data_IF_117459142461
#
_entry.id   IF_117459142461
#
_cell.length_a   1.000
_cell.length_b   1.000
_cell.length_c   1.000
_cell.angle_alpha   90.00
_cell.angle_beta   90.00
_cell.angle_gamma   90.00
#
_symmetry.space_group_name_H-M   'P 1'
#
loop_
_entity.id
_entity.type
_entity.pdbx_description
1 polymer ?
#
# COMPACT_ATOMS: atom_id res chain seq x y z
N UNK A 1 23.63 -8.77 -28.95
CA UNK A 1 23.62 -9.98 -28.22
C UNK A 1 22.28 -10.23 -27.75
N UNK A 2 21.95 -10.78 -29.50
CA UNK A 2 20.48 -11.67 -29.41
C UNK A 2 19.99 -12.89 -27.99
N UNK A 3 19.77 -12.39 -27.34
CA UNK A 3 18.76 -13.14 -26.37
C UNK A 3 18.03 -14.70 -26.98
N UNK A 4 18.41 -15.83 -27.86
CA UNK A 4 17.67 -16.65 -27.70
C UNK A 4 17.42 -17.47 -26.88
N UNK A 5 15.62 -17.17 -26.41
CA UNK A 5 15.07 -17.98 -24.95
C UNK A 5 14.13 -18.81 -26.03
N UNK A 6 14.83 -20.22 -26.04
CA UNK A 6 14.95 -21.40 -26.42
C UNK A 6 13.90 -21.93 -25.62
N UNK A 7 12.58 -21.67 -25.72
CA UNK A 7 11.68 -22.28 -25.00
C UNK A 7 11.83 -23.43 -25.27
N UNK A 8 11.96 -24.87 -24.67
CA UNK A 8 12.16 -26.13 -25.08
C UNK A 8 11.01 -26.93 -24.92
N UNK A 9 9.95 -26.40 -25.03
CA UNK A 9 8.56 -27.07 -25.13
C UNK A 9 7.59 -26.32 -26.24
N UNK A 10 7.29 -26.75 -27.35
CA UNK A 10 6.46 -26.25 -28.50
C UNK A 10 5.02 -26.20 -27.71
N UNK A 11 4.38 -27.12 -26.85
CA UNK A 11 3.31 -27.46 -26.39
C UNK A 11 2.55 -26.22 -25.09
N UNK A 12 3.47 -25.23 -24.72
CA UNK A 12 3.49 -24.35 -24.01
C UNK A 12 2.54 -23.86 -24.82
N UNK A 13 3.23 -23.12 -25.70
CA UNK A 13 2.91 -22.08 -26.75
C UNK A 13 1.74 -21.87 -27.39
N UNK A 14 0.85 -23.13 -27.71
CA UNK A 14 -0.82 -23.20 -27.92
C UNK A 14 -1.40 -23.22 -27.15
N UNK A 15 -1.14 -23.52 -26.02
CA UNK A 15 -2.51 -23.61 -24.38
C UNK A 15 -1.71 -22.65 -23.80
N UNK A 16 -1.12 -21.76 -23.79
CA UNK A 16 -0.87 -20.20 -22.96
C UNK A 16 -1.37 -19.26 -24.32
N UNK A 17 -2.38 -18.68 -24.27
CA UNK A 17 -2.59 -17.34 -25.19
C UNK A 17 -3.10 -16.52 -23.86
N UNK A 18 -1.59 -16.07 -23.91
CA UNK A 18 -1.52 -14.91 -22.48
C UNK A 18 -1.82 -13.81 -23.35
N UNK A 19 -2.12 -13.35 -24.33
CA UNK A 19 -2.33 -12.18 -25.02
C UNK A 19 -4.10 -11.99 -24.89
N UNK A 20 -4.73 -13.62 -24.92
CA UNK A 20 -6.50 -13.27 -24.56
C UNK A 20 -6.46 -13.36 -23.55
N UNK A 21 -6.20 -12.47 -21.92
CA UNK A 21 -7.08 -12.24 -21.14
C UNK A 21 -8.39 -12.29 -21.32
N UNK A 22 -9.39 -13.25 -21.35
CA UNK A 22 -10.34 -13.60 -21.90
C UNK A 22 -11.08 -12.19 -20.91
N UNK A 23 -12.11 -11.02 -21.46
CA UNK A 23 -12.37 -10.20 -20.68
C UNK A 23 -13.11 -10.32 -19.76
N UNK A 24 -12.61 -10.45 -18.17
CA UNK A 24 -13.30 -11.23 -16.98
C UNK A 24 -15.26 -11.29 -16.82
N UNK A 25 -15.86 -12.11 -17.01
CA UNK A 25 -16.92 -11.81 -16.57
C UNK A 25 -17.36 -11.16 -15.15
N UNK A 26 -17.36 -10.03 -15.46
CA UNK A 26 -17.89 -8.93 -14.48
C UNK A 26 -19.39 -9.22 -14.08
N UNK A 27 -20.03 -10.64 -13.06
CA UNK A 27 -21.10 -10.55 -13.20
C UNK A 27 -21.93 -9.36 -12.49
N UNK A 28 -21.38 -8.17 -11.91
CA UNK A 28 -21.60 -7.19 -10.90
C UNK A 28 -22.26 -6.03 -11.95
N UNK A 29 -20.97 -6.02 -13.10
CA UNK A 29 -21.16 -5.05 -14.10
C UNK A 29 -22.51 -4.41 -14.33
N UNK A 30 -23.51 -5.40 -14.52
CA UNK A 30 -24.66 -5.46 -14.96
C UNK A 30 -25.53 -5.51 -13.96
N UNK A 31 -25.71 -5.82 -12.67
CA UNK A 31 -26.49 -6.23 -11.61
C UNK A 31 -26.89 -5.62 -10.94
N UNK A 32 -28.16 -5.64 -10.54
CA UNK A 32 -29.05 -4.60 -10.00
C UNK A 32 -28.81 -4.46 -8.53
N UNK A 33 -27.50 -4.98 -8.03
CA UNK A 33 -27.28 -5.50 -6.76
C UNK A 33 -25.75 -4.25 -6.52
N UNK A 34 -25.32 -3.61 -7.78
CA UNK A 34 -24.26 -2.81 -8.49
C UNK A 34 -24.83 -1.56 -6.88
N UNK A 35 -26.00 -0.92 -7.22
CA UNK A 35 -26.20 0.25 -6.10
C UNK A 35 -26.65 -0.17 -5.14
N UNK A 36 -26.81 -1.37 -4.68
CA UNK A 36 -26.83 -1.76 -3.64
C UNK A 36 -25.48 -1.98 -2.84
N UNK A 37 -24.49 -2.37 -3.37
CA UNK A 37 -22.90 -2.39 -3.14
C UNK A 37 -22.48 -1.08 -3.12
N UNK A 38 -22.67 -0.12 -3.68
CA UNK A 38 -22.29 1.17 -3.37
C UNK A 38 -22.92 1.61 -1.96
N UNK A 39 -24.36 1.87 -2.04
CA UNK A 39 -24.90 1.86 -0.58
C UNK A 39 -24.09 1.58 0.31
N UNK A 40 -23.90 -0.04 0.89
CA UNK A 40 -23.39 -0.61 1.69
C UNK A 40 -21.36 0.25 1.59
N UNK A 41 -20.74 0.79 0.74
CA UNK A 41 -19.39 1.39 0.66
C UNK A 41 -20.26 2.94 1.18
N UNK A 42 -21.49 3.59 0.93
CA UNK A 42 -21.84 4.40 1.68
C UNK A 42 -21.49 4.57 3.03
N UNK A 43 -21.93 3.25 3.69
CA UNK A 43 -21.76 3.15 5.11
C UNK A 43 -20.35 3.47 5.48
N UNK A 44 -19.72 4.22 5.16
CA UNK A 44 -18.06 4.28 6.12
C UNK A 44 -18.74 4.46 7.82
N UNK A 45 -18.22 3.23 8.06
CA UNK A 45 -18.66 3.01 9.71
C UNK A 45 -17.37 4.23 10.57
N UNK A 46 -16.61 4.65 10.11
CA UNK A 46 -15.39 4.76 10.50
C UNK A 46 -14.82 6.41 9.79
N UNK A 47 -15.47 7.13 9.58
CA UNK A 47 -15.38 8.56 8.89
C UNK A 47 -15.10 9.56 10.50
N UNK A 48 -13.76 10.23 10.51
CA UNK A 48 -13.63 11.04 11.77
C UNK A 48 -14.43 11.95 11.92
N UNK A 49 -14.93 11.98 13.21
CA UNK A 49 -15.53 13.60 13.22
C UNK A 49 -14.77 14.66 13.17
N UNK A 50 -15.11 15.62 12.48
CA UNK A 50 -14.99 16.46 12.31
C UNK A 50 -14.89 17.46 13.39
N UNK A 51 -14.09 18.22 13.91
CA UNK A 51 -14.47 18.64 14.94
C UNK A 51 -15.53 19.98 14.71
N UNK A 52 -16.73 20.18 15.16
CA UNK A 52 -17.28 21.26 15.26
C UNK A 52 -16.77 23.12 16.06
N UNK A 53 -16.38 22.25 16.91
CA UNK A 53 -15.76 23.32 18.21
C UNK A 53 -14.12 23.27 18.86
N UNK A 54 -12.95 24.35 18.23
CA UNK A 54 -12.13 23.67 18.36
C UNK A 54 -11.39 24.73 19.52
N UNK A 55 -10.94 23.91 20.96
CA UNK A 55 -10.52 23.80 22.22
C UNK A 55 -9.84 25.47 22.08
N UNK A 56 -8.88 26.28 22.89
CA UNK A 56 -7.86 27.29 22.64
C UNK A 56 -6.48 26.69 22.82
N UNK A 57 -6.66 25.39 23.57
CA UNK A 57 -5.56 24.35 23.96
C UNK A 57 -5.36 23.02 23.68
N UNK A 58 -4.47 22.21 23.15
CA UNK A 58 -4.51 20.51 23.29
C UNK A 58 -3.14 20.65 23.96
N UNK A 59 -2.85 19.02 24.05
CA UNK A 59 -1.59 18.43 24.05
C UNK A 59 -0.83 18.24 23.20
N UNK A 60 -1.01 18.55 22.22
CA UNK A 60 -0.16 17.60 20.72
C UNK A 60 -1.42 18.27 19.71
N UNK A 61 -0.50 18.99 18.70
CA UNK A 61 -0.86 18.97 17.34
C UNK A 61 0.17 18.43 16.49
N UNK A 62 -1.02 17.53 15.54
CA UNK A 62 -0.40 16.97 14.70
C UNK A 62 -0.54 17.58 13.36
N UNK A 63 -0.24 17.26 12.13
CA UNK A 63 0.10 18.81 10.99
C UNK A 63 -0.12 17.28 10.11
N UNK A 64 -0.95 17.10 9.56
CA UNK A 64 -0.99 16.05 8.32
C UNK A 64 -1.69 14.88 8.91
N UNK A 65 -2.74 14.23 8.03
CA UNK A 65 -2.95 13.07 8.63
C UNK A 65 -3.07 11.86 7.20
N UNK A 66 -1.94 12.38 6.75
CA UNK A 66 -1.26 10.41 6.26
C UNK A 66 -0.92 9.80 7.46
N UNK A 67 -0.30 8.47 6.43
CA UNK A 67 0.19 7.62 7.40
C UNK A 67 0.69 7.76 8.88
N UNK A 68 1.63 8.65 8.89
CA UNK A 68 2.83 8.61 10.03
C UNK A 68 1.54 9.88 10.99
N UNK A 69 0.92 10.39 10.32
CA UNK A 69 0.40 11.82 11.40
C UNK A 69 -0.79 10.99 11.73
N UNK A 70 -1.61 10.22 11.13
CA UNK A 70 -2.48 9.76 11.31
C UNK A 70 -2.16 8.27 12.58
N UNK A 71 -1.19 7.49 12.09
CA UNK A 71 -0.69 6.63 13.22
C UNK A 71 -0.35 7.43 14.55
N UNK A 72 -0.14 8.63 14.73
CA UNK A 72 0.86 9.51 15.68
C UNK A 72 -0.64 10.11 16.60
N UNK A 73 -1.60 10.67 15.84
CA UNK A 73 -2.52 11.18 16.64
C UNK A 73 -3.68 9.95 16.97
N UNK A 74 -3.79 8.71 16.52
CA UNK A 74 -4.48 7.49 16.75
C UNK A 74 -3.63 7.18 18.54
N UNK A 75 -1.90 7.02 18.28
CA UNK A 75 -1.70 6.19 19.64
C UNK A 75 -1.93 7.30 20.93
N UNK A 76 -1.16 8.74 20.33
CA UNK A 76 -1.79 9.76 21.18
C UNK A 76 -3.10 10.15 22.22
N UNK A 77 -3.98 9.46 21.14
CA UNK A 77 -5.60 9.52 21.28
C UNK A 77 -5.72 8.25 22.72
N UNK A 78 -5.07 7.27 22.64
CA UNK A 78 -5.39 6.31 23.36
C UNK A 78 -5.60 6.41 24.97
N UNK A 79 -4.75 7.44 25.10
CA UNK A 79 -4.43 8.17 26.48
C UNK A 79 -5.86 9.10 26.88
N UNK A 80 -6.81 9.02 28.03
CA UNK A 80 -7.79 9.26 27.75
C UNK A 80 -7.98 10.54 28.48
N UNK A 81 -6.97 11.24 28.97
CA UNK A 81 -6.60 12.61 29.59
C UNK A 81 -5.63 13.48 28.13
N UNK A 82 -5.31 12.57 27.11
CA UNK A 82 -4.87 13.70 26.45
C UNK A 82 -5.52 14.15 25.19
N UNK A 83 -5.63 15.74 25.04
CA UNK A 83 -6.49 15.74 24.02
C UNK A 83 -5.13 16.51 22.60
N UNK A 84 -5.55 15.41 21.33
CA UNK A 84 -4.80 15.83 20.17
C UNK A 84 -5.83 16.87 19.47
N UNK A 85 -4.99 17.11 18.56
CA UNK A 85 -5.78 18.34 17.01
C UNK A 85 -4.91 17.46 16.21
N UNK A 86 -5.74 16.65 15.19
CA UNK A 86 -5.13 16.66 13.94
C UNK A 86 -5.96 17.76 12.52
N UNK A 87 -4.55 18.63 12.17
CA UNK A 87 -5.04 19.50 11.07
C UNK A 87 -4.68 18.38 9.69
N UNK A 88 -5.60 18.21 9.05
CA UNK A 88 -5.88 18.17 7.31
C UNK A 88 -6.17 19.05 6.56
N UNK A 89 -5.33 19.26 5.47
CA UNK A 89 -5.46 20.27 4.58
C UNK A 89 -6.76 19.97 3.37
N UNK A 90 -6.65 18.27 3.30
CA UNK A 90 -7.54 17.95 2.38
C UNK A 90 -9.11 17.59 2.60
N UNK A 91 -9.97 17.01 2.18
CA UNK A 91 -11.02 16.35 2.67
C UNK A 91 -11.08 14.78 2.87
N UNK A 92 -12.45 14.38 3.53
CA UNK A 92 -12.73 13.17 3.40
C UNK A 92 -12.82 12.34 2.86
N UNK A 93 -11.95 11.06 2.26
CA UNK A 93 -11.71 10.68 0.96
C UNK A 93 -13.21 10.45 0.11
N UNK A 94 -13.36 9.99 -0.90
CA UNK A 94 -13.97 9.84 -1.65
C UNK A 94 -14.34 8.10 -1.49
N UNK A 95 -15.66 8.04 -1.54
CA UNK A 95 -15.95 6.45 -0.82
C UNK A 95 -15.00 5.54 -1.87
N UNK A 96 -15.20 5.99 -3.29
CA UNK A 96 -14.96 5.20 -4.31
C UNK A 96 -13.01 4.49 -4.25
N UNK A 97 -12.51 5.24 -3.40
CA UNK A 97 -10.98 5.15 -3.03
C UNK A 97 -10.74 3.75 -1.72
N UNK A 98 -11.88 3.62 -1.84
CA UNK A 98 -12.13 2.34 -0.83
C UNK A 98 -11.86 0.76 -1.57
N UNK A 99 -11.97 0.95 -3.17
CA UNK A 99 -11.78 0.02 -3.40
C UNK A 99 -10.44 0.26 -4.10
N UNK A 100 -9.32 -0.46 -4.02
CA UNK A 100 -8.02 -0.10 -4.26
C UNK A 100 -7.94 -0.06 -5.94
N UNK A 101 -8.61 -0.74 -6.46
CA UNK A 101 -8.30 -0.76 -8.20
C UNK A 101 -8.73 0.41 -8.90
N UNK A 102 -9.36 1.22 -7.92
CA UNK A 102 -10.26 2.90 -8.28
C UNK A 102 -9.47 3.68 -7.67
N UNK A 103 -8.35 3.67 -6.60
CA UNK A 103 -7.83 4.87 -6.01
C UNK A 103 -7.38 5.38 -7.00
N UNK A 104 -6.42 4.83 -7.32
CA UNK A 104 -5.65 5.59 -8.76
C UNK A 104 -6.70 6.86 -9.76
N UNK A 105 -7.50 6.56 -9.95
CA UNK A 105 -8.40 7.28 -10.96
C UNK A 105 -8.58 8.88 -10.43
N UNK A 106 -8.28 9.04 -8.84
CA UNK A 106 -8.15 10.40 -8.16
C UNK A 106 -6.86 10.86 -8.55
N UNK A 107 -5.73 10.38 -8.75
CA UNK A 107 -4.80 11.27 -9.21
C UNK A 107 -4.95 12.28 -10.50
N UNK A 108 -4.55 13.57 -9.89
CA UNK A 108 -5.08 14.82 -10.76
C UNK A 108 -6.54 15.08 -10.71
N UNK A 109 -6.98 14.56 -9.65
CA UNK A 109 -8.31 15.20 -8.66
C UNK A 109 -7.95 16.20 -7.94
N UNK A 110 -9.21 17.15 -7.19
CA UNK A 110 -8.95 17.92 -6.12
C UNK A 110 -8.33 16.99 -4.87
N UNK A 111 -8.63 16.02 -4.60
CA UNK A 111 -7.58 15.11 -3.64
C UNK A 111 -5.99 15.34 -3.67
N UNK A 112 -6.19 15.21 -4.69
CA UNK A 112 -4.53 15.46 -5.53
C UNK A 112 -3.62 16.85 -5.29
N UNK A 113 -2.59 17.16 -4.45
CA UNK A 113 -1.51 18.07 -4.38
C UNK A 113 -1.37 18.20 -5.90
N UNK A 114 -0.44 17.63 -6.89
CA UNK A 114 -0.41 17.37 -8.15
C UNK A 114 0.88 18.05 -8.11
N UNK A 115 1.68 17.83 -7.14
CA UNK A 115 3.31 18.57 -7.28
C UNK A 115 4.16 18.18 -8.77
N UNK A 116 4.71 18.91 -9.04
CA UNK A 116 5.80 19.07 -10.32
C UNK A 116 7.01 19.26 -9.77
N UNK A 117 7.58 18.87 -10.44
CA UNK A 117 9.67 18.70 -10.17
C UNK A 117 9.66 20.36 -11.27
N UNK A 118 10.69 21.13 -10.39
CA UNK A 118 11.44 21.85 -11.18
C UNK A 118 11.68 21.38 -12.85
N UNK A 119 11.87 22.05 -13.63
CA UNK A 119 12.70 20.95 -15.27
C UNK A 119 14.41 20.48 -14.81
N UNK A 120 14.26 18.96 -14.66
CA UNK A 120 15.40 18.67 -14.16
C UNK A 120 16.38 18.53 -15.37
N UNK A 121 17.50 19.14 -15.27
CA UNK A 121 19.21 19.14 -15.97
C UNK A 121 19.45 17.63 -16.88
N UNK A 122 19.41 16.51 -15.97
CA UNK A 122 20.15 15.35 -16.02
C UNK A 122 19.48 14.03 -16.64
N UNK A 123 17.56 14.38 -16.42
CA UNK A 123 16.68 13.48 -16.67
C UNK A 123 15.34 14.28 -16.83
N UNK A 124 14.74 14.01 -17.74
CA UNK A 124 13.31 13.90 -18.03
C UNK A 124 13.28 14.41 -19.25
N UNK A 125 13.93 14.30 -20.04
CA UNK A 125 14.07 14.93 -21.39
C UNK A 125 12.96 14.09 -22.61
N UNK A 126 12.23 13.38 -22.23
CA UNK A 126 11.49 13.17 -22.44
C UNK A 126 9.87 13.78 -22.10
N UNK A 127 9.85 14.43 -21.49
CA UNK A 127 8.61 14.98 -20.24
C UNK A 127 8.43 16.19 -20.91
N UNK A 128 6.84 17.15 -20.70
CA UNK A 128 7.07 17.96 -20.94
C UNK A 128 7.88 18.73 -20.00
N UNK A 129 8.40 20.33 -20.46
CA UNK A 129 9.43 20.80 -19.61
C UNK A 129 10.27 20.03 -18.91
N UNK A 130 10.45 18.74 -19.17
CA UNK A 130 11.51 17.76 -18.02
C UNK A 130 10.68 18.05 -16.83
N UNK A 131 9.53 18.12 -16.58
CA UNK A 131 8.61 17.90 -15.34
C UNK A 131 8.60 17.06 -15.17
N UNK A 132 8.86 16.38 -13.63
CA UNK A 132 8.07 15.12 -13.09
C UNK A 132 7.00 15.79 -12.69
N UNK A 133 5.90 14.48 -12.60
CA UNK A 133 4.50 14.81 -11.70
C UNK A 133 4.92 13.56 -10.66
N UNK A 134 4.72 14.09 -9.46
CA UNK A 134 4.96 13.53 -8.34
C UNK A 134 3.27 13.41 -7.54
N UNK A 135 2.57 12.85 -8.04
CA UNK A 135 1.18 12.76 -6.94
C UNK A 135 1.43 12.55 -5.44
N UNK A 136 0.54 13.23 -4.96
CA UNK A 136 0.53 13.38 -3.33
C UNK A 136 -1.02 13.73 -3.06
N UNK A 137 -1.58 12.53 -1.77
CA UNK A 137 -2.86 12.81 -1.10
C UNK A 137 -2.86 14.07 -0.41
N UNK A 138 -3.95 14.98 -0.75
CA UNK A 138 -4.69 15.84 -0.52
C UNK A 138 -5.79 15.32 0.24
N UNK A 139 -5.78 14.62 1.07
CA UNK A 139 -7.01 13.62 1.73
C UNK A 139 -6.11 13.38 2.87
N UNK A 140 -7.74 13.29 3.75
CA UNK A 140 -7.79 12.13 4.95
C UNK A 140 -7.19 10.77 4.31
N UNK A 141 -6.03 10.74 5.35
CA UNK A 141 -5.27 9.57 4.96
C UNK A 141 -4.11 9.57 4.56
N UNK A 142 -4.13 10.98 3.38
CA UNK A 142 -3.03 11.11 2.62
C UNK A 142 -2.39 10.35 1.72
N UNK A 143 -1.44 10.04 1.11
CA UNK A 143 -0.67 8.91 -0.10
C UNK A 143 -1.32 7.79 0.02
N UNK A 144 -1.46 7.56 1.29
CA UNK A 144 -2.42 6.05 1.80
C UNK A 144 -3.62 6.22 0.90
N UNK A 145 -3.98 6.78 0.15
CA UNK A 145 -5.43 6.83 -0.02
C UNK A 145 -5.13 6.42 -1.93
N UNK A 146 -4.05 6.36 -2.18
CA UNK A 146 -3.77 6.12 -3.88
C UNK A 146 -3.30 4.60 -3.96
N UNK A 147 -2.41 4.57 -2.52
CA UNK A 147 -1.60 3.35 -2.50
C UNK A 147 -2.07 2.36 -3.20
N UNK A 148 -1.11 1.42 -3.90
CA UNK A 148 -1.56 0.22 -4.43
C UNK A 148 -1.55 -1.04 -3.80
N UNK A 149 -1.74 -0.89 -1.88
CA UNK A 149 -2.05 -1.47 -1.56
C UNK A 149 -0.70 -2.27 -1.53
N UNK A 150 0.09 -2.51 -1.59
CA UNK A 150 1.25 -3.45 -1.28
C UNK A 150 1.58 -2.97 0.38
N UNK A 151 2.18 -4.57 0.70
CA UNK A 151 2.37 -4.29 1.95
C UNK A 151 3.77 -4.46 1.89
N UNK A 152 4.96 -3.87 2.39
CA UNK A 152 6.19 -4.45 1.86
C UNK A 152 7.05 -3.63 2.94
N UNK A 153 7.75 -4.12 3.81
CA UNK A 153 8.80 -3.32 4.91
C UNK A 153 10.12 -2.98 4.41
N UNK A 154 10.67 -2.52 4.85
CA UNK A 154 12.58 -2.21 4.56
C UNK A 154 13.16 -3.45 4.17
N UNK A 155 14.36 -3.93 4.01
CA UNK A 155 15.09 -4.56 4.10
C UNK A 155 15.90 -4.48 5.77
N UNK A 156 16.21 -5.48 6.63
CA UNK A 156 16.59 -5.08 7.98
C UNK A 156 17.93 -4.65 7.94
N UNK A 157 18.73 -4.74 7.15
CA UNK A 157 19.94 -4.13 6.93
C UNK A 157 20.20 -2.23 6.77
N UNK A 158 19.05 -2.00 6.12
CA UNK A 158 18.74 -0.62 6.12
C UNK A 158 18.67 -0.46 7.41
N UNK A 159 17.69 -1.17 8.31
CA UNK A 159 17.86 -0.49 9.46
C UNK A 159 19.04 -0.33 10.59
N UNK A 160 19.96 -1.00 10.24
CA UNK A 160 20.81 -1.43 10.92
C UNK A 160 21.87 -0.36 10.63
N UNK A 161 21.97 -0.56 9.25
CA UNK A 161 22.84 0.79 8.88
C UNK A 161 22.20 2.25 9.26
N UNK A 162 20.92 2.20 9.14
CA UNK A 162 20.38 3.70 10.43
C UNK A 162 21.24 3.93 11.37
N UNK A 163 20.70 2.83 12.34
CA UNK A 163 21.30 2.72 13.79
C UNK A 163 23.10 3.22 13.63
N UNK A 164 24.04 2.29 12.41
CA UNK A 164 25.03 2.88 12.47
C UNK A 164 25.73 3.70 12.58
N UNK A 165 24.28 4.78 11.38
CA UNK A 165 24.85 5.89 11.10
C UNK A 165 24.27 7.07 12.40
N UNK A 166 24.11 6.88 13.09
CA UNK A 166 23.61 7.45 14.82
C UNK A 166 21.83 7.34 15.05
N UNK A 167 21.29 6.61 14.34
CA UNK A 167 19.93 6.69 14.42
C UNK A 167 19.68 5.84 15.40
N UNK A 168 19.90 5.77 16.80
CA UNK A 168 19.74 5.36 18.12
C UNK A 168 18.48 4.41 18.09
N UNK A 169 17.94 3.41 18.27
CA UNK A 169 16.34 2.91 18.48
C UNK A 169 16.45 2.64 17.43
N UNK A 170 16.94 3.12 16.12
CA UNK A 170 16.52 2.47 14.85
C UNK A 170 16.91 0.82 14.23
N UNK A 171 17.65 0.34 15.11
CA UNK A 171 18.10 -1.25 14.64
C UNK A 171 16.80 -2.04 13.66
N UNK A 172 17.18 -2.98 12.91
CA UNK A 172 16.68 -3.80 12.73
C UNK A 172 15.65 -4.72 14.18
N UNK A 173 16.30 -5.28 15.00
CA UNK A 173 15.64 -5.57 16.20
C UNK A 173 14.61 -5.04 17.04
N UNK A 174 14.92 -3.32 17.28
CA UNK A 174 14.59 -2.06 17.62
C UNK A 174 13.26 -1.93 16.58
N UNK A 175 13.21 -1.90 15.44
CA UNK A 175 11.87 -1.70 14.65
C UNK A 175 11.00 -2.71 14.34
N UNK A 176 11.40 -4.05 14.20
CA UNK A 176 10.98 -5.21 14.21
C UNK A 176 8.93 -5.42 14.85
N UNK A 177 9.21 -5.05 16.64
CA UNK A 177 8.39 -5.42 17.34
C UNK A 177 7.41 -4.03 16.73
N UNK A 178 7.55 -3.51 16.75
CA UNK A 178 6.74 -2.13 15.75
C UNK A 178 6.12 -2.41 14.26
N UNK A 179 6.64 -3.30 13.71
CA UNK A 179 5.82 -3.72 12.39
C UNK A 179 5.05 -4.60 12.78
N UNK A 180 5.49 -5.43 14.06
CA UNK A 180 4.64 -6.86 14.46
C UNK A 180 3.15 -5.94 15.24
N UNK A 181 3.61 -5.01 16.03
CA UNK A 181 2.41 -3.86 16.58
C UNK A 181 1.76 -3.68 15.40
N UNK A 182 2.09 -3.21 14.52
CA UNK A 182 0.88 -2.57 13.39
C UNK A 182 0.26 -3.96 12.54
N UNK A 183 0.75 -4.97 12.37
CA UNK A 183 -0.01 -5.73 11.62
C UNK A 183 -0.91 -6.64 12.09
N UNK A 184 -2.27 -7.22 11.54
CA UNK A 184 -2.96 -7.76 10.91
C UNK A 184 -3.47 -8.77 10.39
N UNK A 185 -2.40 -9.85 10.14
CA UNK A 185 -2.03 -10.79 9.02
C UNK A 185 -3.32 -11.99 9.08
N UNK A 186 -3.57 -11.95 7.73
CA UNK A 186 -4.85 -13.27 7.42
C UNK A 186 -4.66 -14.39 7.01
N UNK A 187 -2.87 -14.42 6.39
CA UNK A 187 -2.56 -15.36 5.40
C UNK A 187 -1.63 -16.03 7.35
N UNK A 188 -2.39 -17.05 7.38
CA UNK A 188 -2.22 -18.13 8.43
C UNK A 188 -0.62 -18.90 8.33
N UNK A 189 -0.05 -19.43 6.70
CA UNK A 189 1.04 -19.36 6.75
C UNK A 189 2.40 -19.08 6.78
N UNK A 190 2.05 -17.85 7.40
CA UNK A 190 3.28 -16.50 7.11
C UNK A 190 3.50 -17.01 8.88
N UNK A 191 2.63 -17.07 10.12
CA UNK A 191 2.77 -16.79 11.11
C UNK A 191 2.92 -17.05 11.78
N UNK A 192 4.10 -18.36 11.68
CA UNK A 192 4.99 -19.41 12.34
C UNK A 192 6.10 -18.80 12.53
N UNK A 193 6.73 -17.98 11.18
CA UNK A 193 7.70 -17.62 10.74
C UNK A 193 8.72 -16.51 11.93
N UNK A 194 7.83 -15.75 12.84
CA UNK A 194 8.40 -14.94 13.55
C UNK A 194 8.04 -13.17 12.96
N UNK A 195 7.93 -13.21 11.90
CA UNK A 195 8.05 -11.99 11.08
C UNK A 195 6.30 -11.44 10.93
N UNK A 196 5.47 -12.25 11.16
CA UNK A 196 4.36 -11.41 11.09
C UNK A 196 3.47 -11.91 12.51
N UNK A 197 2.19 -11.09 12.42
CA UNK A 197 1.69 -10.62 13.52
C UNK A 197 -0.33 -10.35 13.63
N UNK A 198 -0.92 -10.65 14.27
CA UNK A 198 -2.00 -10.54 14.20
C UNK A 198 -2.81 -9.29 15.39
N UNK A 199 -3.87 -8.84 15.03
CA UNK A 199 -4.55 -7.80 16.07
C UNK A 199 -3.98 -6.34 15.55
N UNK A 200 -3.23 -6.20 14.87
CA UNK A 200 -2.89 -4.80 14.63
C UNK A 200 -3.58 -4.00 13.73
N UNK A 201 -3.65 -2.70 13.82
CA UNK A 201 -4.72 -1.89 13.03
C UNK A 201 -4.49 -2.21 11.03
N UNK A 202 -3.48 -2.34 10.61
CA UNK A 202 -3.49 -2.61 9.27
C UNK A 202 -3.28 -4.07 9.55
N UNK A 203 -4.43 -4.27 8.61
CA UNK A 203 -4.84 -5.56 7.58
C UNK A 203 -3.99 -5.63 6.70
N UNK A 204 -3.25 -7.04 6.52
CA UNK A 204 -2.45 -7.26 5.58
C UNK A 204 -3.08 -8.76 4.84
N UNK A 205 -3.08 -9.33 3.69
CA UNK A 205 -3.73 -10.35 2.98
C UNK A 205 -3.03 -10.40 1.67
N UNK A 206 -2.93 -11.54 0.99
CA UNK A 206 -2.96 -11.86 0.01
C UNK A 206 -4.31 -11.54 -1.34
N UNK A 207 -3.47 -10.87 -2.28
CA UNK A 207 -4.47 -11.11 -3.21
C UNK A 207 -5.91 -11.89 -3.07
N UNK A 208 -6.97 -12.01 -3.42
CA UNK A 208 -7.93 -13.33 -3.62
C UNK A 208 -8.27 -13.31 -5.00
N UNK A 209 -8.23 -12.65 -5.64
CA UNK A 209 -7.56 -12.68 -7.00
C UNK A 209 -6.17 -12.49 -7.38
N UNK A 210 -5.68 -13.43 -8.54
CA UNK A 210 -4.62 -13.11 -9.42
C UNK A 210 -4.61 -13.87 -10.31
N UNK A 211 -4.08 -13.23 -11.61
CA UNK A 211 -4.31 -13.37 -12.96
C UNK A 211 -3.44 -15.12 -12.90
N UNK A 212 -3.69 -15.68 -14.55
CA UNK A 212 -3.18 -16.41 -14.70
C UNK A 212 -2.25 -16.40 -14.71
N UNK A 213 -1.20 -14.88 -15.74
CA UNK A 213 0.27 -15.12 -16.04
C UNK A 213 1.00 -14.96 -14.50
N UNK A 214 0.26 -15.14 -13.41
CA UNK A 214 1.14 -15.52 -12.21
C UNK A 214 2.25 -16.35 -11.80
N UNK A 215 1.77 -17.48 -12.57
CA UNK A 215 2.22 -18.84 -12.34
C UNK A 215 3.88 -19.28 -13.65
N UNK A 216 3.48 -18.47 -14.59
CA UNK A 216 4.14 -18.20 -15.65
C UNK A 216 5.38 -17.44 -15.61
N UNK A 217 4.85 -16.55 -14.75
CA UNK A 217 6.01 -15.34 -14.16
C UNK A 217 6.82 -16.00 -12.77
N UNK A 218 6.20 -16.53 -11.86
CA UNK A 218 7.08 -17.46 -10.90
C UNK A 218 7.74 -18.76 -11.42
N UNK A 219 7.45 -19.38 -12.37
CA UNK A 219 8.56 -20.54 -12.98
C UNK A 219 9.77 -20.15 -14.13
N UNK A 220 9.61 -18.82 -14.29
CA UNK A 220 10.82 -18.09 -15.24
C UNK A 220 11.52 -17.54 -14.04
N UNK A 221 10.97 -17.14 -12.75
CA UNK A 221 11.48 -16.70 -11.81
C UNK A 221 12.65 -17.64 -11.10
N UNK A 222 11.78 -18.88 -10.95
CA UNK A 222 12.38 -20.06 -10.48
C UNK A 222 13.65 -20.43 -11.39
N UNK A 223 13.52 -20.45 -12.44
CA UNK A 223 14.49 -20.70 -13.57
C UNK A 223 15.86 -19.96 -13.49
N UNK A 224 15.07 -18.94 -13.24
CA UNK A 224 16.44 -17.72 -12.89
C UNK A 224 17.33 -17.84 -11.92
N UNK A 225 16.64 -18.80 -10.72
CA UNK A 225 17.41 -18.82 -9.70
C UNK A 225 16.82 -18.21 -8.42
N UNK A 226 15.85 -17.32 -8.73
CA UNK A 226 14.97 -16.86 -7.70
C UNK A 226 14.26 -17.50 -6.63
N UNK A 227 14.79 -17.49 -5.78
CA UNK A 227 13.61 -17.96 -4.71
C UNK A 227 12.22 -17.23 -4.51
N UNK A 228 11.13 -18.10 -4.43
CA UNK A 228 9.88 -17.63 -4.08
C UNK A 228 9.38 -17.62 -2.61
N UNK A 229 9.17 -16.52 -2.31
CA UNK A 229 8.70 -16.84 -0.58
C UNK A 229 8.31 -15.63 0.03
N UNK A 230 8.31 -15.40 1.23
CA UNK A 230 7.69 -13.78 1.61
C UNK A 230 8.75 -12.86 2.07
N UNK A 231 8.65 -11.86 1.72
CA UNK A 231 9.43 -10.77 1.33
C UNK A 231 9.24 -9.70 2.94
N UNK A 232 8.87 -9.84 4.29
CA UNK A 232 8.78 -9.50 4.98
C UNK A 232 9.39 -10.69 6.04
N UNK A 233 9.82 -11.98 5.35
CA UNK A 233 10.10 -12.74 6.28
C UNK A 233 11.81 -12.50 6.40
N UNK A 234 12.46 -13.70 7.01
CA UNK A 234 13.70 -13.63 7.47
C UNK A 234 15.04 -13.40 6.05
N UNK A 235 14.29 -13.83 4.97
CA UNK A 235 15.40 -13.55 3.58
C UNK A 235 14.08 -12.48 3.09
N UNK A 236 14.43 -11.41 2.73
CA UNK A 236 14.23 -10.37 1.95
C UNK A 236 14.59 -10.69 0.61
N UNK A 237 15.37 -11.37 0.17
CA UNK A 237 16.05 -11.42 -1.03
C UNK A 237 15.15 -12.33 -2.27
N UNK A 238 14.62 -12.18 -3.25
CA UNK A 238 14.05 -12.90 -3.94
C UNK A 238 12.71 -13.01 -5.12
N UNK A 239 11.29 -13.21 -5.49
CA UNK A 239 10.43 -12.97 -5.81
C UNK A 239 9.30 -13.17 -5.05
N UNK A 240 8.06 -12.33 -5.03
CA UNK A 240 7.52 -12.36 -3.81
C UNK A 240 5.99 -12.43 -4.22
N UNK A 241 5.16 -13.38 -3.65
CA UNK A 241 3.61 -13.08 -3.51
C UNK A 241 3.49 -11.63 -2.85
N UNK A 242 3.04 -10.29 -3.91
CA UNK A 242 3.09 -9.50 -3.45
C UNK A 242 1.99 -9.57 -2.53
N UNK A 243 1.45 -9.50 -0.59
CA UNK A 243 0.83 -8.86 0.12
C UNK A 243 0.55 -7.61 0.24
N UNK A 244 -0.94 -8.13 -0.22
CA UNK A 244 -2.05 -6.44 -0.18
C UNK A 244 -2.41 -6.27 1.25
N UNK A 245 -1.97 -4.73 1.70
CA UNK A 245 -2.29 -4.14 2.85
C UNK A 245 -4.25 -3.35 2.67
N UNK A 246 -4.96 -4.00 2.74
CA UNK A 246 -6.25 -3.30 3.15
C UNK A 246 -5.63 -2.31 4.42
N UNK A 247 -5.09 -1.17 4.31
CA UNK A 247 -5.42 -0.11 5.63
C UNK A 247 -6.70 0.13 5.60
N UNK A 248 -6.77 -0.74 7.06
CA UNK A 248 -8.58 -0.36 7.61
C UNK A 248 -8.09 1.52 7.80
N UNK A 249 -8.67 2.22 7.69
CA UNK A 249 -8.04 3.88 7.84
C UNK A 249 -8.42 3.88 9.42
N UNK A 250 -7.94 4.63 9.90
CA UNK A 250 -7.53 5.36 11.26
C UNK A 250 -8.71 6.79 11.33
#
# INVERSE_FOLDING_TARGET
MECDLKISNPEILDTLNLGCERSYNTPYANSPFLPLLILTLMRQKIAPKIAKTIKTEYDYIVVGSGAGGSAVAARLSEEPCVNVLLLEAGKVPPVLTDIPGFARFFIFSDIDWQYRTVPQKNTGKALINRQSYWPSGKVLGGNSVFSASVFERGNLRSYDDWAAQGAKGWSAQEVLPYFLKLENNWDSDVLENGFHSVGGPVTAQRPRYCSEIKEPLFEAAREMGYRIGDSNGEQQTGKYLQILSKAQRF
#
